data_IF_049937145938
#
_entry.id   IF_049937145938
#
_cell.length_a   1.000
_cell.length_b   1.000
_cell.length_c   1.000
_cell.angle_alpha   90.00
_cell.angle_beta   90.00
_cell.angle_gamma   90.00
#
_symmetry.space_group_name_H-M   'P 1'
#
loop_
_entity.id
_entity.type
_entity.pdbx_description
1 polymer ?
#
# COMPACT_ATOMS: atom_id res chain seq x y z
N UNK A 1 -3.09 -12.57 16.47
CA UNK A 1 -2.73 -13.06 14.94
C UNK A 1 -1.32 -12.58 13.95
N UNK A 2 -0.66 -12.22 14.48
CA UNK A 2 0.54 -12.38 13.34
C UNK A 2 1.51 -13.57 13.52
N UNK A 3 2.07 -13.48 14.61
CA UNK A 3 2.25 -14.89 15.74
C UNK A 3 1.80 -16.05 14.95
N UNK A 4 0.30 -16.17 15.30
CA UNK A 4 -0.88 -17.48 14.38
C UNK A 4 -0.87 -17.75 13.12
N UNK A 5 -1.22 -16.46 12.90
CA UNK A 5 -0.93 -16.90 10.73
C UNK A 5 0.16 -16.75 10.09
N UNK A 6 1.54 -17.08 11.21
CA UNK A 6 2.63 -16.94 10.21
C UNK A 6 2.86 -16.02 9.65
N UNK A 7 2.46 -14.87 10.01
CA UNK A 7 3.19 -13.72 8.97
C UNK A 7 4.21 -12.99 8.92
N UNK A 8 5.09 -13.38 8.19
CA UNK A 8 6.49 -12.66 8.12
C UNK A 8 6.51 -10.67 8.13
N UNK A 9 5.68 -10.63 7.47
CA UNK A 9 5.81 -9.00 7.28
C UNK A 9 4.33 -8.41 7.32
N UNK A 10 4.54 -7.35 8.12
CA UNK A 10 3.19 -5.95 8.55
C UNK A 10 3.75 -4.68 7.79
N UNK A 11 3.05 -4.27 6.47
CA UNK A 11 3.38 -2.81 6.63
C UNK A 11 2.33 -2.15 6.43
N UNK A 12 2.68 -0.94 7.65
CA UNK A 12 2.16 0.11 8.54
C UNK A 12 2.23 1.18 7.25
N UNK A 13 1.05 1.97 7.06
CA UNK A 13 0.54 2.66 6.38
C UNK A 13 0.41 4.32 7.44
N UNK A 14 0.46 4.07 8.31
CA UNK A 14 0.34 5.48 9.12
C UNK A 14 1.27 5.69 10.22
N UNK A 15 1.48 6.84 11.21
CA UNK A 15 2.36 6.67 12.26
C UNK A 15 1.71 6.51 13.34
N UNK A 16 1.82 6.36 14.34
CA UNK A 16 1.00 6.34 15.32
C UNK A 16 0.34 7.55 16.25
N UNK A 17 1.01 8.88 15.64
CA UNK A 17 -0.07 9.92 15.87
C UNK A 17 0.25 10.95 14.79
N UNK A 18 -0.96 10.78 14.20
CA UNK A 18 -1.02 12.05 13.45
C UNK A 18 -1.70 13.28 13.11
N UNK A 19 -0.90 14.76 13.14
CA UNK A 19 -2.36 15.89 13.67
C UNK A 19 -2.67 15.84 14.83
N UNK A 20 -2.17 15.48 15.67
CA UNK A 20 -1.59 15.09 17.14
C UNK A 20 -3.04 14.27 17.73
N UNK A 21 -3.55 13.38 16.51
CA UNK A 21 -4.40 12.63 16.71
C UNK A 21 -3.63 11.45 16.75
N UNK A 22 -4.01 10.35 17.84
CA UNK A 22 -3.47 9.34 18.13
C UNK A 22 -4.43 8.33 16.86
N UNK A 23 -3.68 7.83 16.39
CA UNK A 23 -3.74 6.45 15.35
C UNK A 23 -3.67 4.89 15.03
N UNK A 24 -2.29 4.86 15.48
CA UNK A 24 -2.20 3.33 16.10
C UNK A 24 -1.28 3.39 17.66
N UNK A 25 -1.36 2.59 18.08
CA UNK A 25 -0.77 1.91 19.28
C UNK A 25 0.85 1.48 19.03
N UNK A 26 1.57 2.07 19.81
CA UNK A 26 2.66 0.96 19.71
C UNK A 26 2.68 -0.16 20.09
N UNK A 27 3.23 -0.89 18.83
CA UNK A 27 3.53 -2.98 18.74
C UNK A 27 4.63 -2.72 18.26
N UNK A 28 5.83 -2.32 18.36
CA UNK A 28 7.31 -2.86 17.57
C UNK A 28 7.82 -1.72 18.60
N UNK A 29 9.20 -2.20 18.90
CA UNK A 29 10.13 -1.24 19.69
C UNK A 29 10.57 0.16 18.59
N UNK A 30 10.58 1.22 19.03
CA UNK A 30 11.25 2.26 18.07
C UNK A 30 12.63 2.84 18.59
N UNK A 31 13.21 1.95 19.74
CA UNK A 31 14.34 2.32 20.16
C UNK A 31 14.97 1.51 20.26
N UNK A 32 16.44 1.06 19.35
CA UNK A 32 17.65 0.43 19.52
C UNK A 32 17.61 -0.17 20.97
N UNK A 33 17.56 -1.55 20.84
CA UNK A 33 18.37 -2.26 22.39
C UNK A 33 16.75 -2.24 23.35
N UNK A 34 15.53 -1.70 22.96
CA UNK A 34 14.21 -2.12 23.85
C UNK A 34 13.29 -2.92 22.99
N UNK A 35 12.08 -3.44 24.18
CA UNK A 35 11.49 -4.43 23.56
C UNK A 35 10.25 -4.31 24.10
N UNK A 36 9.24 -4.95 23.42
CA UNK A 36 8.10 -5.19 24.24
C UNK A 36 7.44 -6.13 24.41
N UNK A 37 6.59 -6.34 25.02
CA UNK A 37 6.23 -7.77 25.40
C UNK A 37 3.85 -7.65 25.76
N UNK A 38 4.13 -8.71 24.76
CA UNK A 38 2.36 -9.06 25.00
C UNK A 38 2.11 -10.56 24.67
N UNK A 39 1.56 -10.68 25.83
CA UNK A 39 0.24 -12.12 25.87
C UNK A 39 1.67 -13.15 25.54
N UNK A 40 3.08 -13.06 26.11
CA UNK A 40 4.09 -14.18 26.06
C UNK A 40 4.91 -14.12 24.92
N UNK A 41 4.29 -13.40 24.03
CA UNK A 41 5.67 -12.71 22.99
C UNK A 41 6.08 -11.58 23.45
N UNK A 42 7.60 -11.88 22.79
CA UNK A 42 8.65 -10.70 22.56
C UNK A 42 9.01 -10.22 21.60
N UNK A 43 8.59 -9.19 21.27
CA UNK A 43 8.89 -8.20 20.02
C UNK A 43 10.23 -7.17 20.50
N UNK A 44 11.18 -7.54 19.48
CA UNK A 44 12.76 -7.03 19.83
C UNK A 44 13.17 -6.71 18.34
N UNK A 45 13.26 -4.83 18.08
CA UNK A 45 13.83 -4.44 17.03
C UNK A 45 15.00 -5.28 16.36
N UNK A 46 16.01 -5.73 15.91
CA UNK A 46 16.90 -6.49 15.11
C UNK A 46 18.09 -5.52 14.66
N UNK A 47 17.05 -4.85 13.75
CA UNK A 47 17.60 -4.08 12.20
C UNK A 47 16.49 -3.07 12.22
N UNK A 48 16.72 -1.95 12.08
CA UNK A 48 16.27 -0.94 11.33
C UNK A 48 16.76 -0.26 10.02
N UNK A 49 16.37 0.20 8.80
CA UNK A 49 16.85 0.39 7.88
C UNK A 49 15.75 1.80 7.35
N UNK A 50 16.23 2.68 6.77
CA UNK A 50 15.33 3.56 6.37
C UNK A 50 14.86 3.70 4.34
N UNK A 51 14.22 4.04 4.35
CA UNK A 51 14.09 4.37 2.75
C UNK A 51 13.25 5.46 2.30
N UNK A 52 14.13 5.67 1.54
CA UNK A 52 12.92 7.03 0.59
C UNK A 52 11.65 7.09 0.20
N UNK A 53 10.32 7.70 0.67
CA UNK A 53 9.44 7.72 0.23
C UNK A 53 9.34 9.05 -0.88
N UNK A 54 8.55 8.46 -2.24
CA UNK A 54 7.90 7.12 -2.60
C UNK A 54 8.75 6.44 -2.66
N UNK A 55 8.63 4.93 -1.97
CA UNK A 55 9.58 4.02 -2.43
C UNK A 55 9.03 3.86 -4.05
N UNK A 56 10.17 4.44 -5.12
CA UNK A 56 9.54 3.71 -6.07
C UNK A 56 8.96 2.85 -6.67
N UNK A 57 7.54 2.99 -6.59
CA UNK A 57 6.46 2.13 -6.52
C UNK A 57 6.38 0.55 -6.37
N UNK A 58 7.99 -0.16 -6.21
CA UNK A 58 8.23 -1.25 -6.14
C UNK A 58 7.67 -2.29 -5.28
N UNK A 59 6.27 -2.58 -6.41
CA UNK A 59 5.49 -3.96 -5.80
C UNK A 59 6.67 -4.77 -5.48
N UNK A 60 7.39 -5.12 -5.65
CA UNK A 60 8.99 -5.84 -5.21
C UNK A 60 8.35 -5.89 -3.69
N UNK A 61 8.25 -4.97 -2.51
CA UNK A 61 8.12 -5.29 -1.34
C UNK A 61 7.13 -6.66 -1.15
N UNK A 62 6.09 -6.64 -1.65
CA UNK A 62 5.37 -7.89 -1.58
C UNK A 62 5.80 -9.30 -1.79
N UNK A 63 6.82 -9.23 -2.94
CA UNK A 63 7.78 -9.99 -3.40
C UNK A 63 8.36 -10.86 -2.87
N UNK A 64 9.60 -9.65 -1.87
CA UNK A 64 10.42 -10.11 -1.35
C UNK A 64 9.81 -10.58 -0.21
N UNK A 65 9.36 -10.32 0.91
CA UNK A 65 8.28 -11.08 1.98
C UNK A 65 7.61 -12.34 1.98
N UNK A 66 6.88 -12.52 0.24
CA UNK A 66 5.99 -13.81 0.74
C UNK A 66 6.82 -14.95 1.37
N UNK A 67 7.09 -15.13 1.49
CA UNK A 67 7.71 -17.06 1.90
C UNK A 67 6.96 -17.86 2.66
N UNK A 68 5.86 -17.85 2.88
CA UNK A 68 4.93 -18.82 3.62
C UNK A 68 4.02 -18.10 4.64
N UNK A 69 3.51 -17.02 4.53
CA UNK A 69 2.23 -16.38 5.33
C UNK A 69 1.38 -15.22 4.66
N UNK A 70 0.82 -14.64 5.08
CA UNK A 70 -0.10 -13.63 5.04
C UNK A 70 1.04 -11.98 4.87
N UNK A 71 0.93 -11.37 4.12
CA UNK A 71 1.25 -10.06 4.55
C UNK A 71 0.01 -9.37 5.10
N UNK A 72 0.38 -8.66 6.53
CA UNK A 72 -0.57 -8.00 7.01
C UNK A 72 -0.34 -6.45 6.69
N UNK A 73 -1.49 -5.51 6.04
CA UNK A 73 -1.65 -4.59 5.75
C UNK A 73 -2.19 -3.47 6.58
N UNK A 74 -1.92 -2.45 7.71
CA UNK A 74 -2.81 -1.40 8.08
C UNK A 74 -2.63 -0.17 8.02
N UNK A 75 -3.31 0.71 8.56
CA UNK A 75 -3.30 2.35 8.75
C UNK A 75 -4.01 2.45 10.06
N UNK A 76 -4.94 3.54 10.38
CA UNK A 76 -5.82 3.39 11.50
C UNK A 76 -7.04 2.54 11.35
N UNK A 77 -7.72 2.82 10.82
CA UNK A 77 -9.24 1.81 10.46
C UNK A 77 -8.55 0.55 9.76
N UNK A 78 -7.73 0.78 8.93
CA UNK A 78 -7.59 -0.43 7.92
C UNK A 78 -8.12 -0.32 6.71
N UNK A 79 -8.77 0.72 6.46
CA UNK A 79 -10.05 0.87 4.62
C UNK A 79 -9.41 1.82 3.93
N UNK A 80 -8.83 3.08 4.34
CA UNK A 80 -8.18 3.76 3.34
C UNK A 80 -7.18 3.97 2.54
N UNK A 81 -5.93 4.08 3.21
CA UNK A 81 -4.34 3.95 3.08
C UNK A 81 -4.53 2.07 2.58
N UNK A 82 -4.88 1.49 3.18
CA UNK A 82 -5.03 -0.19 3.33
C UNK A 82 -5.95 -0.37 1.67
N UNK A 83 -6.57 0.39 1.75
CA UNK A 83 -7.35 -0.52 0.75
C UNK A 83 -6.57 -0.29 -0.79
N UNK A 84 -5.81 0.94 -0.76
CA UNK A 84 -5.68 1.71 -1.56
C UNK A 84 -4.20 0.95 -1.87
N UNK A 85 -3.53 0.66 -1.42
CA UNK A 85 -2.31 -0.31 -1.19
C UNK A 85 -2.64 -1.84 -1.97
N UNK A 86 -3.41 -2.27 -1.15
CA UNK A 86 -4.05 -3.93 -1.57
C UNK A 86 -4.48 -3.26 -2.72
N UNK A 87 -5.47 -2.73 -3.18
CA UNK A 87 -6.12 -2.81 -4.78
C UNK A 87 -4.71 -2.38 -5.44
N UNK A 88 -3.98 -1.53 -5.24
CA UNK A 88 -3.15 -1.78 -6.22
C UNK A 88 -2.02 -2.88 -6.81
N UNK A 89 -1.45 -3.50 -5.30
CA UNK A 89 -1.03 -5.23 -5.30
C UNK A 89 -1.67 -5.56 -6.24
N UNK A 90 -2.92 -5.63 -6.02
CA UNK A 90 -3.69 -6.96 -6.40
C UNK A 90 -3.61 -6.23 -8.25
N UNK A 91 -4.19 -5.60 -8.31
CA UNK A 91 -3.69 -5.04 -10.12
C UNK A 91 -2.26 -5.16 -10.70
N UNK A 92 -1.34 -5.10 -9.86
CA UNK A 92 0.30 -5.32 -9.91
C UNK A 92 0.11 -7.15 -10.39
N UNK A 93 -0.55 -7.34 -9.21
CA UNK A 93 -0.01 -9.17 -9.73
C UNK A 93 -0.71 -9.59 -11.01
N UNK A 94 -2.07 -9.11 -11.18
CA UNK A 94 -2.68 -9.70 -12.52
C UNK A 94 -2.08 -8.58 -13.34
N UNK A 95 -1.31 -7.75 -13.78
CA UNK A 95 -0.40 -7.43 -14.91
C UNK A 95 0.77 -8.38 -15.41
N UNK A 96 0.96 -9.50 -14.20
CA UNK A 96 2.56 -10.37 -14.48
C UNK A 96 1.22 -11.34 -14.64
N UNK A 97 0.28 -11.73 -14.87
CA UNK A 97 -0.35 -12.81 -15.58
C UNK A 97 -0.82 -12.67 -17.22
N UNK A 98 -0.67 -14.12 -17.62
CA UNK A 98 -1.28 -14.00 -19.24
C UNK A 98 -3.15 -14.02 -19.11
N UNK A 99 -3.45 -13.04 -18.72
CA UNK A 99 -4.62 -12.11 -18.92
C UNK A 99 -5.09 -10.94 -18.97
N UNK A 100 -6.28 -10.39 -19.81
CA UNK A 100 -6.16 -8.84 -19.79
C UNK A 100 -6.49 -8.54 -18.54
N UNK A 101 -5.75 -7.32 -17.84
CA UNK A 101 -7.25 -6.43 -17.27
C UNK A 101 -7.92 -5.69 -17.09
N UNK A 102 -8.95 -6.00 -15.91
CA UNK A 102 -10.44 -5.12 -16.49
C UNK A 102 -10.50 -3.98 -15.43
N UNK A 103 -11.76 -3.59 -15.79
CA UNK A 103 -11.64 -2.43 -15.07
C UNK A 103 -11.38 -2.21 -13.53
N UNK A 104 -10.65 -1.55 -13.08
CA UNK A 104 -10.26 -0.89 -11.98
C UNK A 104 -11.40 -0.67 -10.62
N UNK A 105 -12.45 -0.59 -11.04
CA UNK A 105 -13.66 -0.09 -10.39
C UNK A 105 -14.01 -1.91 -9.88
N UNK A 106 -14.32 -2.75 -10.94
CA UNK A 106 -14.34 -4.28 -10.40
C UNK A 106 -13.76 -4.58 -9.60
N UNK A 107 -12.91 -4.29 -9.48
CA UNK A 107 -11.59 -5.15 -8.10
C UNK A 107 -11.24 -4.03 -7.27
N UNK A 108 -11.89 -2.75 -7.31
CA UNK A 108 -12.60 -2.37 -6.42
C UNK A 108 -14.15 -2.64 -5.50
N UNK A 109 -14.88 -3.08 -5.85
CA UNK A 109 -16.01 -3.73 -5.82
C UNK A 109 -15.65 -4.84 -5.13
N UNK A 110 -14.93 -5.94 -5.90
CA UNK A 110 -14.92 -6.92 -5.28
C UNK A 110 -14.03 -7.07 -3.90
N UNK A 111 -12.53 -5.95 -4.13
CA UNK A 111 -12.20 -6.08 -2.78
C UNK A 111 -13.11 -5.42 -1.69
N UNK A 112 -13.89 -4.43 -1.54
CA UNK A 112 -15.07 -3.95 -1.09
C UNK A 112 -15.98 -5.16 -0.71
N UNK A 113 -16.53 -6.19 -0.92
CA UNK A 113 -16.72 -7.26 -0.41
C UNK A 113 -15.99 -8.00 0.31
N UNK A 114 -14.68 -7.92 0.20
CA UNK A 114 -13.87 -8.33 1.70
C UNK A 114 -13.50 -7.99 2.54
N UNK A 115 -13.38 -6.32 2.53
CA UNK A 115 -13.11 -5.56 3.29
C UNK A 115 -14.51 -4.39 3.12
N UNK A 116 -15.17 -4.18 3.91
CA UNK A 116 -16.24 -2.84 3.61
C UNK A 116 -15.41 -1.44 3.33
N UNK A 117 -15.78 -0.69 2.62
CA UNK A 117 -15.09 0.36 2.63
C UNK A 117 -13.86 0.68 2.17
N UNK A 118 -13.38 -0.34 1.13
CA UNK A 118 -11.63 -0.25 1.22
C UNK A 118 -11.99 1.07 -0.07
N UNK A 119 -10.71 1.69 0.03
CA UNK A 119 -10.46 2.99 -0.76
C UNK A 119 -12.30 3.98 -0.34
N UNK A 120 -11.30 4.91 0.55
CA UNK A 120 -12.51 5.64 1.64
C UNK A 120 -12.81 7.10 0.63
N UNK A 121 -11.90 7.73 0.10
CA UNK A 121 -11.85 8.89 -0.90
C UNK A 121 -11.84 8.55 -1.99
N UNK A 122 -12.47 9.92 -3.30
CA UNK A 122 -11.59 9.60 -4.85
C UNK A 122 -10.33 9.99 -4.49
N UNK A 123 -10.13 10.81 -3.96
CA UNK A 123 -8.19 11.15 -4.10
C UNK A 123 -7.60 9.92 -3.81
N UNK A 124 -8.11 8.42 -2.91
CA UNK A 124 -6.97 7.47 -3.06
C UNK A 124 -6.98 7.19 -4.02
N UNK A 125 -8.56 7.16 -4.77
CA UNK A 125 -8.76 6.09 -5.63
C UNK A 125 -7.85 7.05 -7.19
N UNK A 126 -7.79 7.63 -7.01
CA UNK A 126 -7.29 8.84 -7.69
C UNK A 126 -5.36 8.25 -7.61
N UNK A 127 -5.11 7.89 -6.55
CA UNK A 127 -3.65 8.16 -6.55
C UNK A 127 -3.12 6.41 -6.91
N UNK A 128 -4.51 5.28 -6.53
CA UNK A 128 -4.01 4.19 -7.29
C UNK A 128 -4.02 4.36 -8.57
N UNK A 129 -4.63 4.84 -9.58
CA UNK A 129 -4.56 4.99 -11.26
C UNK A 129 -3.05 6.02 -11.65
N UNK A 130 -3.05 7.00 -10.72
CA UNK A 130 -1.81 7.75 -10.75
C UNK A 130 -0.73 6.95 -10.38
N UNK A 131 -0.43 5.87 -10.24
CA UNK A 131 0.35 5.05 -9.56
C UNK A 131 0.28 3.97 -10.39
N UNK A 132 -0.74 3.21 -10.99
CA UNK A 132 -1.06 2.42 -12.08
C UNK A 132 0.08 2.62 -13.49
N UNK A 133 -0.93 3.98 -13.62
CA UNK A 133 -0.14 4.76 -15.27
C UNK A 133 0.95 4.86 -15.22
N UNK A 134 2.20 5.69 -14.44
CA UNK A 134 3.44 5.54 -14.13
C UNK A 134 3.89 4.35 -14.40
N UNK A 135 3.47 3.72 -13.64
CA UNK A 135 3.96 2.11 -13.83
C UNK A 135 3.90 1.71 -15.37
N UNK A 136 2.35 1.71 -16.30
CA UNK A 136 2.80 1.90 -17.45
C UNK A 136 3.35 2.02 -17.89
N UNK A 137 3.89 3.35 -18.28
CA UNK A 137 4.64 4.53 -18.70
C UNK A 137 6.19 3.57 -18.45
N UNK A 138 6.73 3.32 -17.11
CA UNK A 138 7.85 2.90 -17.01
C UNK A 138 7.96 1.68 -17.70
N UNK A 139 7.39 0.72 -17.82
CA UNK A 139 7.35 -0.17 -18.08
C UNK A 139 7.20 -0.75 -19.36
N UNK A 140 7.07 -0.13 -19.91
CA UNK A 140 6.74 0.73 -21.61
C UNK A 140 5.16 -0.47 -22.01
N UNK A 141 4.50 -0.22 -21.48
CA UNK A 141 3.41 -0.86 -21.65
C UNK A 141 2.35 0.26 -22.22
N UNK A 142 2.80 1.20 -22.10
CA UNK A 142 1.86 2.44 -22.76
C UNK A 142 3.04 3.11 -24.31
N UNK A 143 1.94 3.45 -25.20
CA UNK A 143 2.63 3.98 -26.65
C UNK A 143 2.48 5.58 -26.06
N UNK A 144 3.94 5.42 -27.30
CA UNK A 144 4.22 6.81 -26.54
C UNK A 144 3.29 8.56 -27.03
N UNK A 145 2.44 7.98 -28.00
CA UNK A 145 1.30 8.73 -28.43
C UNK A 145 0.28 9.09 -26.84
N UNK A 146 0.15 7.89 -25.88
CA UNK A 146 -0.18 8.30 -25.34
C UNK A 146 0.13 9.41 -23.82
N UNK A 147 1.63 9.53 -23.68
CA UNK A 147 2.10 10.00 -23.02
C UNK A 147 1.68 11.59 -22.21
N UNK A 148 0.82 12.29 -23.36
CA UNK A 148 0.65 13.69 -23.59
C UNK A 148 -0.43 13.83 -22.60
N UNK A 149 -1.37 12.19 -22.58
CA UNK A 149 -2.50 12.84 -22.11
C UNK A 149 -2.29 12.14 -20.41
N UNK A 150 -1.33 11.14 -19.78
CA UNK A 150 -1.02 10.91 -18.75
C UNK A 150 -0.41 11.89 -18.33
N UNK A 151 0.31 12.44 -18.81
CA UNK A 151 1.07 14.05 -18.35
C UNK A 151 0.07 14.84 -17.92
N UNK A 152 -0.97 15.17 -18.61
CA UNK A 152 -2.36 16.15 -18.35
C UNK A 152 -2.77 15.25 -16.44
N UNK A 153 -2.87 14.45 -17.19
CA UNK A 153 -3.52 13.56 -15.88
C UNK A 153 -3.20 13.68 -14.63
N UNK A 154 -1.64 13.39 -14.96
CA UNK A 154 -0.38 13.89 -13.45
C UNK A 154 -0.46 15.07 -12.67
N UNK A 155 -1.32 16.17 -14.00
CA UNK A 155 -0.83 17.65 -13.55
C UNK A 155 -2.01 17.92 -13.03
N UNK A 156 -3.53 17.21 -13.29
CA UNK A 156 -4.93 17.13 -12.69
C UNK A 156 -4.90 17.06 -10.88
N UNK A 157 -4.39 15.71 -11.35
CA UNK A 157 -4.16 14.78 -10.44
C UNK A 157 -3.50 15.17 -9.21
N UNK A 158 -2.31 16.39 -9.64
CA UNK A 158 -1.45 16.84 -8.69
C UNK A 158 -1.89 18.11 -7.92
N UNK A 159 -2.83 18.83 -9.00
CA UNK A 159 -4.08 20.18 -8.37
C UNK A 159 -4.41 19.37 -7.48
N UNK A 160 -5.61 18.76 -7.88
CA UNK A 160 -6.50 17.56 -6.89
C UNK A 160 -6.05 17.57 -5.58
N UNK A 161 -4.78 17.32 -5.64
CA UNK A 161 -4.40 16.44 -4.44
C UNK A 161 -3.69 17.51 -3.42
N UNK A 162 -3.10 18.73 -4.49
CA UNK A 162 -2.29 19.40 -3.66
C UNK A 162 -3.16 19.94 -2.23
N UNK A 163 -2.41 19.49 -1.16
CA UNK A 163 -2.70 19.80 0.26
C UNK A 163 -3.34 18.50 1.38
N UNK A 164 -3.19 17.50 0.43
CA UNK A 164 -3.58 16.11 1.14
C UNK A 164 -1.57 15.78 1.70
#
# INVERSE_FOLDING_TARGET
MVVQEKSEAILMLCNFVEQNVSKCAEYFPTSAGSNLYFDGVRVVCKKQDYFDFPIDTKVQIMEKYTKGGPIIVHCSAGIGRTGSIVLLQHAMELIHRPAPILEMRGYLLDLRKERNNSVQTEHQYLYVHQVLLQYFKRAKYLDESTYPYLEDFTKEYRNATRGF
#
